data_IF_816361862623
#
_entry.id   IF_816361862623
#
_cell.length_a   1.000
_cell.length_b   1.000
_cell.length_c   1.000
_cell.angle_alpha   90.00
_cell.angle_beta   90.00
_cell.angle_gamma   90.00
#
_symmetry.space_group_name_H-M   'P 1'
#
loop_
_entity.id
_entity.type
_entity.pdbx_description
1 polymer ?
#
# COMPACT_ATOMS: atom_id res chain seq x y z
N UNK A 1 28.67 0.14 14.67
CA UNK A 1 27.35 0.78 15.16
C UNK A 1 27.34 0.84 16.86
N UNK A 2 26.05 -0.10 17.39
CA UNK A 2 26.00 0.26 18.83
C UNK A 2 27.37 0.39 19.45
N UNK A 3 28.18 -0.23 19.27
CA UNK A 3 29.05 -0.37 20.62
C UNK A 3 30.55 0.78 20.76
N UNK A 4 30.10 1.62 19.44
CA UNK A 4 30.57 2.58 19.60
C UNK A 4 30.56 3.95 20.19
N UNK A 5 29.05 3.92 20.75
CA UNK A 5 28.29 4.31 21.85
C UNK A 5 28.25 3.91 23.34
N UNK A 6 28.97 3.06 23.59
CA UNK A 6 29.00 2.38 24.76
C UNK A 6 28.10 1.18 25.14
N UNK A 7 27.51 1.04 23.94
CA UNK A 7 26.33 -0.19 23.75
C UNK A 7 26.87 -1.17 24.39
N UNK A 8 26.52 -2.28 25.08
CA UNK A 8 26.50 -3.79 25.16
C UNK A 8 25.51 -4.85 24.32
N UNK A 9 25.15 -5.70 23.50
CA UNK A 9 24.57 -6.47 23.48
C UNK A 9 24.78 -8.26 24.45
N UNK A 10 24.30 -7.58 25.73
CA UNK A 10 24.84 -8.34 26.57
C UNK A 10 23.26 -9.57 26.80
N UNK A 11 23.23 -10.78 27.57
CA UNK A 11 21.78 -11.06 28.36
C UNK A 11 21.12 -10.79 28.67
N UNK A 12 20.43 -9.19 28.63
CA UNK A 12 19.57 -8.42 29.10
C UNK A 12 19.43 -8.64 31.06
N UNK A 13 20.20 -7.82 31.57
CA UNK A 13 19.81 -7.60 33.32
C UNK A 13 19.53 -5.92 32.94
N UNK A 14 18.24 -6.12 33.07
CA UNK A 14 17.65 -4.30 33.51
C UNK A 14 18.30 -3.80 34.28
N UNK A 15 18.45 -4.15 35.78
CA UNK A 15 18.82 -3.57 36.73
C UNK A 15 20.63 -2.88 36.37
N UNK A 16 21.16 -3.28 35.13
CA UNK A 16 22.43 -2.91 34.76
C UNK A 16 22.32 -1.95 33.64
N UNK A 17 21.09 -1.77 33.33
CA UNK A 17 20.98 -1.14 31.93
C UNK A 17 20.47 0.55 32.33
N UNK A 18 21.34 1.54 31.75
CA UNK A 18 21.16 3.09 31.73
C UNK A 18 19.76 3.10 30.83
N UNK A 19 19.36 2.64 30.01
CA UNK A 19 18.54 3.06 29.16
C UNK A 19 18.09 2.07 28.34
N UNK A 20 16.60 2.07 28.12
CA UNK A 20 15.70 0.87 27.36
C UNK A 20 15.24 1.45 26.84
N UNK A 21 15.61 1.21 25.05
CA UNK A 21 15.29 1.37 23.53
C UNK A 21 13.99 0.90 23.64
N UNK A 22 13.04 1.37 23.35
CA UNK A 22 11.58 0.43 23.00
C UNK A 22 10.92 1.49 22.20
N UNK A 23 9.36 0.95 21.77
CA UNK A 23 8.23 1.93 21.11
C UNK A 23 7.29 2.12 22.33
N UNK A 24 6.58 2.97 21.95
CA UNK A 24 5.47 3.75 23.05
C UNK A 24 4.48 1.80 23.05
N UNK A 25 3.76 1.28 21.88
CA UNK A 25 2.52 0.01 22.25
C UNK A 25 3.60 -0.56 23.08
N UNK A 26 4.65 -0.98 23.46
CA UNK A 26 5.24 -1.71 24.69
C UNK A 26 5.48 -1.33 25.61
N UNK A 27 5.68 -0.30 26.26
CA UNK A 27 5.40 0.92 26.55
C UNK A 27 3.74 0.31 27.68
N UNK A 28 3.05 1.07 26.81
CA UNK A 28 1.56 0.76 27.16
C UNK A 28 1.09 -0.87 27.68
N UNK A 29 1.71 -1.66 26.99
CA UNK A 29 1.86 -3.20 27.13
C UNK A 29 2.21 -4.01 28.21
N UNK A 30 3.20 -2.83 28.78
CA UNK A 30 4.06 -3.25 30.13
C UNK A 30 4.10 -4.84 30.28
N UNK A 31 4.89 -5.10 29.62
CA UNK A 31 5.78 -6.35 29.21
C UNK A 31 6.76 -6.63 30.06
N UNK A 32 7.24 -7.98 30.92
CA UNK A 32 8.10 -7.84 31.86
C UNK A 32 8.98 -6.93 32.12
N UNK A 33 9.80 -6.80 31.11
CA UNK A 33 11.08 -5.62 30.80
C UNK A 33 10.66 -4.56 31.15
N UNK A 34 9.25 -4.50 30.63
CA UNK A 34 8.98 -2.39 30.74
C UNK A 34 8.42 -2.23 32.23
N UNK A 35 8.11 -3.16 32.80
CA UNK A 35 7.91 -2.94 34.35
C UNK A 35 9.45 -2.81 35.49
N UNK A 36 10.05 -3.90 34.27
CA UNK A 36 11.58 -3.60 35.30
C UNK A 36 12.08 -2.60 35.49
N UNK A 37 12.31 -2.00 34.67
CA UNK A 37 12.35 -1.03 33.65
C UNK A 37 11.85 0.29 34.91
N UNK A 38 11.07 0.19 34.56
CA UNK A 38 10.10 1.48 35.28
C UNK A 38 10.06 1.41 36.72
N UNK A 39 10.76 0.09 37.46
CA UNK A 39 10.37 -0.10 38.78
C UNK A 39 12.55 0.30 38.63
N UNK A 40 13.00 -0.21 38.37
CA UNK A 40 14.45 0.54 38.18
C UNK A 40 14.96 2.26 38.37
N UNK A 41 15.67 2.61 39.63
CA UNK A 41 15.44 4.49 39.22
C UNK A 41 16.61 4.45 38.43
N UNK A 42 17.56 3.32 37.99
CA UNK A 42 18.52 3.42 37.14
C UNK A 42 18.27 3.71 35.79
N UNK A 43 17.09 3.02 35.26
CA UNK A 43 16.80 2.95 33.86
C UNK A 43 16.25 3.65 33.52
N UNK A 44 16.61 4.70 31.97
CA UNK A 44 15.29 5.74 31.21
C UNK A 44 14.84 4.85 30.27
N UNK A 45 13.54 4.76 29.51
CA UNK A 45 12.57 4.39 28.77
C UNK A 45 12.42 5.07 27.44
N UNK A 46 13.14 5.08 26.48
CA UNK A 46 13.36 6.00 25.36
C UNK A 46 13.30 5.15 23.86
N UNK A 47 12.61 6.20 23.14
CA UNK A 47 12.25 5.92 21.83
C UNK A 47 13.85 5.73 20.77
N UNK A 48 13.41 4.97 19.60
CA UNK A 48 14.41 4.05 18.98
C UNK A 48 15.37 5.40 18.26
N UNK A 49 14.17 6.63 18.15
CA UNK A 49 15.00 7.81 17.49
C UNK A 49 16.27 8.46 18.48
N UNK A 50 15.91 8.41 19.74
CA UNK A 50 16.85 8.87 20.69
C UNK A 50 18.52 8.23 20.37
N UNK A 51 18.11 6.55 20.43
CA UNK A 51 19.39 6.07 19.78
C UNK A 51 20.19 6.19 18.52
N UNK A 52 19.21 6.45 17.68
CA UNK A 52 19.68 6.95 15.96
C UNK A 52 20.29 8.24 16.30
N UNK A 53 19.71 8.89 16.93
CA UNK A 53 20.06 10.36 17.33
C UNK A 53 21.50 10.77 17.59
N UNK A 54 21.35 9.92 19.22
CA UNK A 54 23.07 10.02 19.85
C UNK A 54 23.99 8.98 18.69
N UNK A 55 23.55 7.55 18.24
CA UNK A 55 24.71 7.61 17.10
C UNK A 55 25.31 8.61 16.02
N UNK A 56 24.67 8.69 15.71
CA UNK A 56 24.64 10.34 14.32
C UNK A 56 25.93 10.89 15.14
N UNK A 57 25.42 11.79 16.16
CA UNK A 57 26.18 12.99 17.22
C UNK A 57 27.20 12.35 17.49
N UNK A 58 27.41 11.14 17.63
CA UNK A 58 28.36 9.98 18.32
C UNK A 58 28.84 10.39 19.69
N UNK A 59 27.61 10.86 20.26
CA UNK A 59 27.18 11.51 22.08
C UNK A 59 25.90 11.13 22.32
N UNK A 60 25.77 10.57 23.32
CA UNK A 60 24.55 10.82 24.39
C UNK A 60 23.68 12.46 24.20
N UNK A 61 22.21 12.66 23.57
CA UNK A 61 21.92 13.14 23.53
C UNK A 61 21.07 12.91 24.91
N UNK A 62 20.20 14.32 25.15
CA UNK A 62 19.34 14.63 26.25
C UNK A 62 18.26 13.71 26.00
N UNK A 63 17.62 12.95 27.04
CA UNK A 63 16.82 12.09 27.21
C UNK A 63 15.12 12.55 27.37
N UNK A 64 15.34 13.82 27.69
CA UNK A 64 13.89 14.14 28.18
C UNK A 64 12.80 14.59 26.79
N UNK A 65 13.43 15.18 25.76
CA UNK A 65 12.85 14.81 24.42
C UNK A 65 12.76 13.67 23.74
N UNK A 66 12.53 12.54 24.29
CA UNK A 66 12.60 10.82 23.63
C UNK A 66 12.57 9.90 24.46
N UNK A 67 11.80 10.41 25.64
CA UNK A 67 11.46 10.09 26.81
C UNK A 67 10.08 9.28 26.73
N UNK A 68 9.73 8.14 27.13
CA UNK A 68 8.58 7.28 26.33
C UNK A 68 7.54 7.21 27.68
N UNK A 69 8.25 7.48 29.16
CA UNK A 69 7.65 7.60 30.33
C UNK A 69 8.00 8.51 31.59
N UNK A 70 6.58 8.98 31.78
CA UNK A 70 6.90 10.34 32.83
C UNK A 70 7.07 10.14 33.93
N UNK A 71 7.89 9.46 35.02
CA UNK A 71 8.65 9.04 36.81
C UNK A 71 7.89 10.19 37.10
N UNK A 72 7.42 11.14 37.06
CA UNK A 72 6.86 12.51 37.89
C UNK A 72 5.17 12.43 38.26
N UNK A 73 4.95 11.28 38.95
CA UNK A 73 3.52 11.43 40.09
C UNK A 73 3.86 10.75 40.76
N UNK A 74 4.24 10.94 41.86
CA UNK A 74 4.19 10.44 43.60
C UNK A 74 4.05 12.07 44.17
N UNK A 75 2.77 12.59 44.83
CA UNK A 75 2.86 13.26 45.98
C UNK A 75 1.33 13.43 46.37
N UNK A 76 0.50 12.62 46.49
CA UNK A 76 -0.04 13.28 47.95
C UNK A 76 -1.44 12.09 48.43
N UNK A 77 -0.97 11.51 49.40
CA UNK A 77 -1.45 10.55 50.36
C UNK A 77 -2.92 10.39 50.85
N UNK A 78 -3.57 9.52 51.11
CA UNK A 78 -4.43 8.87 51.43
C UNK A 78 -5.64 9.06 52.53
N UNK A 79 -6.56 10.35 52.22
CA UNK A 79 -7.44 10.15 53.09
C UNK A 79 -8.76 9.52 53.16
N UNK A 80 -9.30 8.99 53.82
CA UNK A 80 -10.34 7.96 54.19
C UNK A 80 -11.64 8.77 54.26
N UNK A 81 -12.99 8.51 53.90
CA UNK A 81 -13.98 8.16 54.86
C UNK A 81 -15.21 9.32 53.93
N UNK A 82 -16.30 8.73 53.52
CA UNK A 82 -17.30 9.61 52.66
C UNK A 82 -18.49 8.59 52.26
N UNK A 83 -19.34 7.80 52.54
CA UNK A 83 -20.51 7.36 51.63
C UNK A 83 -21.73 8.22 51.62
N UNK A 84 -22.25 8.70 50.59
CA UNK A 84 -23.53 8.86 50.83
C UNK A 84 -23.96 8.87 49.01
N UNK A 85 -25.26 8.38 48.70
CA UNK A 85 -25.91 8.75 47.57
C UNK A 85 -26.25 10.22 47.16
N UNK A 86 -26.79 9.94 45.99
CA UNK A 86 -27.89 10.82 45.26
C UNK A 86 -27.72 11.45 44.37
N UNK A 87 -28.13 10.47 42.71
CA UNK A 87 -28.74 11.34 41.95
C UNK A 87 -28.82 12.81 41.54
N UNK A 88 -29.04 12.82 40.00
CA UNK A 88 -30.31 14.04 39.06
C UNK A 88 -29.46 14.86 38.65
N UNK A 89 -29.36 14.38 36.91
CA UNK A 89 -29.57 15.59 36.25
C UNK A 89 -29.71 16.99 36.32
N UNK A 90 -29.04 18.22 36.19
CA UNK A 90 -29.65 19.14 35.22
C UNK A 90 -28.81 20.26 34.71
N UNK A 91 -29.18 21.09 33.79
CA UNK A 91 -28.74 22.43 33.32
C UNK A 91 -27.28 22.64 32.87
N UNK A 92 -27.25 22.39 31.73
CA UNK A 92 -26.43 23.76 30.60
C UNK A 92 -26.96 24.79 31.52
N UNK A 93 -25.34 25.62 31.26
CA UNK A 93 -25.15 27.13 31.11
C UNK A 93 -24.16 27.59 30.57
N UNK A 94 -23.96 27.91 29.24
CA UNK A 94 -22.92 28.52 28.72
C UNK A 94 -22.23 28.92 28.74
N UNK A 95 -21.11 28.96 28.35
CA UNK A 95 -19.80 30.25 27.96
C UNK A 95 -19.20 29.90 27.12
N UNK A 96 -19.56 31.17 26.01
CA UNK A 96 -18.44 31.45 24.94
C UNK A 96 -17.01 32.06 25.68
N UNK A 97 -16.12 31.50 25.08
CA UNK A 97 -14.78 32.40 25.35
C UNK A 97 -13.47 31.94 24.14
N UNK A 98 -13.53 32.90 23.40
CA UNK A 98 -12.59 33.00 22.15
C UNK A 98 -11.54 32.12 23.02
N UNK A 99 -10.64 31.02 22.12
CA UNK A 99 -9.14 30.86 21.97
C UNK A 99 -8.90 31.20 20.59
N UNK A 100 -8.57 32.77 20.23
CA UNK A 100 -7.09 32.69 19.63
C UNK A 100 -5.88 32.20 20.41
N UNK A 101 -4.84 32.03 19.63
CA UNK A 101 -3.59 31.92 19.81
C UNK A 101 -2.65 30.16 19.88
N UNK A 102 -1.56 30.30 19.62
CA UNK A 102 -1.11 29.00 19.66
C UNK A 102 -0.25 28.98 18.21
N UNK A 103 0.55 29.53 17.90
CA UNK A 103 1.89 29.55 16.87
C UNK A 103 2.87 29.05 17.36
N UNK A 104 3.14 28.34 17.76
CA UNK A 104 4.79 27.83 18.15
C UNK A 104 5.20 26.10 17.75
N UNK A 105 6.55 25.91 17.60
CA UNK A 105 7.62 26.03 17.01
C UNK A 105 7.82 25.09 15.68
N UNK A 106 7.78 25.41 14.51
CA UNK A 106 7.80 24.60 13.44
C UNK A 106 9.07 22.91 13.23
N UNK A 107 9.42 22.73 14.04
CA UNK A 107 10.63 21.92 14.30
C UNK A 107 10.64 20.55 14.12
N UNK A 108 9.52 19.74 14.30
CA UNK A 108 9.36 18.43 14.27
C UNK A 108 8.85 17.91 12.45
N UNK A 109 8.62 18.72 11.56
CA UNK A 109 7.94 18.50 10.60
C UNK A 109 9.06 18.32 9.54
N UNK A 110 10.06 17.84 9.24
CA UNK A 110 10.66 17.91 8.81
C UNK A 110 11.34 17.16 8.13
N UNK A 111 10.96 15.55 8.47
CA UNK A 111 10.94 14.63 8.10
C UNK A 111 9.84 13.77 7.17
N UNK A 112 8.69 14.42 7.57
CA UNK A 112 7.84 14.48 6.64
C UNK A 112 7.65 14.26 5.46
N UNK A 113 8.64 15.18 4.33
CA UNK A 113 8.70 15.18 3.29
C UNK A 113 9.40 14.05 2.23
N UNK A 114 9.54 12.76 3.40
CA UNK A 114 9.75 11.63 2.23
C UNK A 114 8.93 10.63 2.01
N UNK A 115 7.39 10.99 2.46
CA UNK A 115 6.29 10.72 2.06
C UNK A 115 5.65 11.05 0.92
N UNK A 116 6.64 12.12 0.05
CA UNK A 116 5.74 12.82 -1.22
C UNK A 116 6.40 12.36 -2.62
N UNK A 117 6.55 10.70 -2.76
CA UNK A 117 6.97 10.63 -4.00
C UNK A 117 5.95 10.50 -5.24
N UNK A 118 6.47 10.90 -6.33
CA UNK A 118 5.40 10.60 -7.47
C UNK A 118 4.99 9.76 -7.94
N UNK A 119 5.39 8.74 -7.61
CA UNK A 119 4.41 7.27 -7.30
C UNK A 119 3.27 7.67 -6.57
N UNK A 120 3.16 7.93 -5.20
CA UNK A 120 2.04 7.75 -4.48
C UNK A 120 1.35 9.04 -4.41
N UNK A 121 0.77 10.07 -5.91
CA UNK A 121 0.51 10.65 -6.52
C UNK A 121 -0.24 9.74 -7.60
N UNK A 122 0.14 9.12 -7.99
CA UNK A 122 -0.41 8.16 -9.27
C UNK A 122 -1.19 7.00 -8.71
N UNK A 123 -1.29 6.72 -7.18
CA UNK A 123 -2.21 6.12 -6.70
C UNK A 123 -3.56 6.77 -6.27
N UNK A 124 -3.42 8.27 -6.11
CA UNK A 124 -4.83 9.20 -6.17
C UNK A 124 -5.70 8.82 -6.88
N UNK A 125 -6.89 8.06 -6.69
CA UNK A 125 -8.13 7.73 -7.26
C UNK A 125 -8.16 8.87 -8.46
N UNK A 126 -8.72 8.29 -9.96
CA UNK A 126 -9.24 8.86 -10.94
C UNK A 126 -10.31 9.85 -11.08
N UNK A 127 -10.98 9.40 -10.13
CA UNK A 127 -12.81 9.79 -9.69
C UNK A 127 -11.97 11.24 -8.63
N UNK A 128 -10.89 11.10 -7.88
CA UNK A 128 -10.87 12.45 -6.94
C UNK A 128 -10.70 14.13 -7.88
N UNK A 129 -11.49 14.54 -7.93
CA UNK A 129 -11.73 15.91 -8.61
C UNK A 129 -10.78 17.18 -8.04
N UNK A 130 -10.06 17.00 -6.90
CA UNK A 130 -9.37 18.10 -5.74
C UNK A 130 -8.19 18.28 -6.85
N UNK A 131 -7.29 18.90 -6.40
CA UNK A 131 -6.07 19.63 -6.37
C UNK A 131 -4.52 18.24 -7.08
N UNK A 132 -5.16 17.49 -8.20
CA UNK A 132 -3.97 16.89 -8.69
C UNK A 132 -2.77 17.08 -8.48
N UNK A 133 -2.01 16.95 -8.45
CA UNK A 133 -0.78 16.90 -8.08
C UNK A 133 -0.11 17.30 -7.24
N UNK A 134 -0.67 18.45 -5.92
CA UNK A 134 -0.27 18.48 -4.75
C UNK A 134 -0.79 17.51 -3.68
N UNK A 135 -1.74 16.33 -3.99
CA UNK A 135 -1.90 15.57 -3.54
C UNK A 135 -1.54 13.96 -3.57
N UNK A 136 -1.08 13.50 -2.73
CA UNK A 136 -0.55 12.11 -3.27
C UNK A 136 -1.15 10.66 -1.49
N UNK A 137 -0.99 9.74 -2.03
CA UNK A 137 -1.55 8.41 -0.95
C UNK A 137 -0.43 8.81 -0.13
N UNK A 138 -1.48 8.78 1.00
CA UNK A 138 -0.18 8.89 2.43
C UNK A 138 0.28 7.37 2.52
N UNK A 139 1.57 7.41 2.74
CA UNK A 139 2.37 6.37 3.26
C UNK A 139 2.96 6.40 4.50
N UNK A 140 2.92 5.46 6.12
CA UNK A 140 2.98 5.97 7.05
C UNK A 140 4.91 5.14 7.10
N UNK A 141 5.25 5.46 8.66
CA UNK A 141 6.62 5.45 8.90
C UNK A 141 7.45 3.44 8.58
N UNK A 142 5.75 2.96 8.57
CA UNK A 142 5.92 1.19 8.39
C UNK A 142 6.16 0.96 7.03
N UNK A 143 6.06 1.56 6.02
CA UNK A 143 5.76 1.78 4.37
C UNK A 143 4.62 1.19 4.26
N UNK A 144 3.08 1.40 5.18
CA UNK A 144 2.22 1.34 4.48
C UNK A 144 1.42 1.87 3.95
N UNK A 145 0.89 1.73 2.82
CA UNK A 145 -0.29 2.47 1.80
C UNK A 145 -1.46 2.80 2.78
N UNK A 146 -1.90 3.92 3.08
CA UNK A 146 -2.88 4.40 3.64
C UNK A 146 -4.15 4.15 2.28
N UNK A 147 -4.87 3.30 1.66
CA UNK A 147 -5.21 3.15 0.30
C UNK A 147 -5.98 1.38 0.83
N UNK A 148 -7.73 1.90 0.68
CA UNK A 148 -8.37 0.31 0.79
C UNK A 148 -9.16 0.01 0.07
N UNK A 149 -8.81 -1.03 -0.77
CA UNK A 149 -9.76 -1.00 -1.90
C UNK A 149 -10.81 -2.23 -1.17
N UNK A 150 -12.00 -2.24 -1.19
CA UNK A 150 -13.30 -2.77 -0.81
C UNK A 150 -14.01 -3.48 -1.89
N UNK A 151 -14.61 -4.96 -1.91
CA UNK A 151 -15.46 -5.39 -2.59
C UNK A 151 -16.52 -6.45 -1.97
N UNK A 152 -17.28 -6.10 -2.27
CA UNK A 152 -18.97 -6.72 -2.30
C UNK A 152 -19.37 -7.30 -3.18
N UNK A 153 -19.64 -8.47 -3.20
CA UNK A 153 -20.26 -9.09 -4.13
C UNK A 153 -21.96 -8.89 -4.05
N UNK A 154 -22.54 -8.55 -4.80
CA UNK A 154 -23.92 -8.26 -4.08
C UNK A 154 -25.31 -9.13 -5.35
N UNK A 155 -26.13 -9.32 -4.69
CA UNK A 155 -27.16 -10.26 -5.80
C UNK A 155 -28.70 -9.68 -5.05
N UNK A 156 -28.98 -8.93 -6.20
CA UNK A 156 -29.99 -8.30 -6.02
C UNK A 156 -31.43 -8.13 -6.78
N UNK A 157 -32.30 -8.81 -6.41
CA UNK A 157 -33.40 -9.19 -7.69
C UNK A 157 -32.40 -10.10 -8.29
N UNK A 158 -32.65 -10.03 -9.67
CA UNK A 158 -32.02 -10.20 -11.54
C UNK A 158 -30.88 -9.54 -11.52
N UNK A 159 -30.24 -8.63 -10.62
CA UNK A 159 -28.71 -8.35 -10.93
C UNK A 159 -28.05 -8.98 -9.77
N UNK A 160 -26.57 -9.14 -10.59
CA UNK A 160 -25.59 -9.42 -9.59
C UNK A 160 -24.30 -8.75 -10.01
N UNK A 161 -23.53 -8.50 -9.55
CA UNK A 161 -22.37 -7.46 -9.54
C UNK A 161 -21.65 -7.38 -8.63
N UNK A 162 -20.23 -6.81 -8.50
CA UNK A 162 -19.76 -6.28 -7.38
C UNK A 162 -19.44 -4.51 -7.69
N UNK A 163 -19.95 -4.42 -5.80
CA UNK A 163 -20.16 -2.90 -5.18
C UNK A 163 -18.55 -3.07 -4.80
N UNK A 164 -17.99 -1.78 -5.36
CA UNK A 164 -16.79 -1.23 -4.88
C UNK A 164 -16.46 0.15 -4.29
N UNK A 165 -15.71 -0.12 -3.22
CA UNK A 165 -15.91 0.55 -2.16
C UNK A 165 -14.20 1.17 -2.09
N UNK A 166 -13.59 2.63 -2.55
CA UNK A 166 -11.93 2.71 -1.94
C UNK A 166 -12.20 3.78 -1.10
N UNK A 167 -11.22 3.50 0.15
CA UNK A 167 -11.23 4.79 1.08
C UNK A 167 -9.55 5.14 0.89
N UNK A 168 -9.20 6.08 0.99
CA UNK A 168 -7.91 6.87 0.58
C UNK A 168 -7.42 7.80 1.31
N UNK A 169 -6.88 7.37 1.99
CA UNK A 169 -6.14 9.15 3.23
C UNK A 169 -5.01 9.68 2.14
N UNK A 170 -5.11 10.98 1.85
CA UNK A 170 -4.50 11.94 1.13
C UNK A 170 -3.82 12.64 1.95
N UNK A 171 -2.64 13.11 1.42
CA UNK A 171 -1.61 14.01 1.81
C UNK A 171 -1.56 15.22 0.94
N UNK A 172 -1.93 16.81 1.67
CA UNK A 172 -1.61 17.84 0.43
C UNK A 172 -0.18 18.46 0.94
N UNK A 173 0.68 17.72 0.19
CA UNK A 173 2.49 18.73 -0.04
C UNK A 173 2.37 19.99 0.39
N UNK A 174 1.47 21.26 -0.22
CA UNK A 174 2.20 22.32 -0.11
C UNK A 174 0.68 23.01 1.57
N UNK A 175 0.43 22.05 2.02
CA UNK A 175 -0.65 22.63 3.24
C UNK A 175 -0.49 21.94 4.55
N UNK A 176 0.49 20.34 4.37
CA UNK A 176 0.74 19.91 4.80
C UNK A 176 -0.53 18.85 5.68
N UNK A 177 -1.71 18.95 5.52
CA UNK A 177 -2.83 18.87 5.59
C UNK A 177 -3.29 17.13 4.74
N UNK A 178 -4.08 16.30 5.53
CA UNK A 178 -4.58 15.55 5.36
C UNK A 178 -6.41 15.26 5.46
N UNK A 179 -6.54 14.57 4.17
CA UNK A 179 -8.15 14.05 3.71
C UNK A 179 -8.56 12.91 4.42
N UNK A 180 -9.36 12.34 4.22
CA UNK A 180 -10.38 11.16 3.99
C UNK A 180 -11.18 11.35 2.54
N UNK A 181 -10.79 10.14 1.49
CA UNK A 181 -11.26 10.19 0.27
C UNK A 181 -11.74 9.03 0.12
N UNK A 182 -13.31 8.99 -0.18
CA UNK A 182 -14.14 7.60 -0.38
C UNK A 182 -14.84 7.51 -1.72
N UNK A 183 -14.96 6.54 -2.43
CA UNK A 183 -15.49 6.18 -3.76
C UNK A 183 -15.97 4.71 -3.57
N UNK A 184 -17.33 5.23 -3.65
CA UNK A 184 -18.18 3.69 -4.39
C UNK A 184 -18.78 4.19 -5.41
N UNK A 185 -18.81 2.52 -5.97
CA UNK A 185 -18.73 2.50 -7.28
C UNK A 185 -20.04 1.07 -7.52
N UNK A 186 -21.41 0.78 -8.12
CA UNK A 186 -22.28 -0.41 -8.07
C UNK A 186 -21.67 -0.76 -9.00
N UNK A 187 -21.70 -0.10 -10.26
CA UNK A 187 -21.27 -0.81 -11.48
C UNK A 187 -20.51 0.04 -12.72
N UNK A 188 -19.51 -0.68 -13.28
CA UNK A 188 -18.79 -0.04 -14.29
C UNK A 188 -19.35 0.84 -15.04
N UNK A 189 -18.88 1.92 -15.19
CA UNK A 189 -19.61 3.24 -15.92
C UNK A 189 -20.72 3.57 -15.12
N UNK A 190 -21.03 3.24 -14.21
CA UNK A 190 -21.96 4.08 -13.41
C UNK A 190 -21.30 5.30 -12.45
N UNK A 191 -22.24 6.40 -12.28
CA UNK A 191 -21.47 7.23 -11.72
C UNK A 191 -21.80 6.45 -10.40
N UNK A 192 -20.33 6.84 -10.02
CA UNK A 192 -20.49 6.15 -7.73
C UNK A 192 -20.95 7.95 -7.13
N UNK A 193 -20.56 7.11 -5.67
CA UNK A 193 -20.72 7.87 -4.71
C UNK A 193 -19.56 8.15 -4.17
N UNK A 194 -19.27 9.80 -4.12
CA UNK A 194 -17.94 9.62 -3.64
C UNK A 194 -18.17 10.69 -2.49
N UNK A 195 -17.12 10.70 -1.38
CA UNK A 195 -17.42 11.50 -0.11
C UNK A 195 -15.72 11.83 0.53
N UNK A 196 -15.86 13.47 0.34
CA UNK A 196 -14.55 14.10 0.52
C UNK A 196 -14.94 14.56 2.14
N UNK A 197 -13.71 14.49 3.01
CA UNK A 197 -13.84 14.76 4.30
C UNK A 197 -13.64 16.26 3.92
N UNK A 198 -13.31 17.05 5.43
CA UNK A 198 -12.55 18.29 5.54
C UNK A 198 -11.26 17.85 5.40
N UNK A 199 -10.24 19.03 5.05
CA UNK A 199 -8.68 18.94 5.57
C UNK A 199 -8.37 19.06 7.20
N UNK A 200 -7.80 18.07 7.60
CA UNK A 200 -7.78 17.68 8.96
C UNK A 200 -6.02 17.20 9.29
N UNK A 201 -5.62 17.26 10.75
CA UNK A 201 -4.70 16.97 10.79
C UNK A 201 -4.90 15.21 10.68
N UNK A 202 -3.35 14.66 11.08
CA UNK A 202 -2.77 13.59 10.65
C UNK A 202 -3.62 11.89 11.42
N UNK A 203 -3.66 12.73 13.05
CA UNK A 203 -4.48 12.03 13.99
C UNK A 203 -6.02 11.96 13.81
N UNK A 204 -6.80 13.49 12.98
CA UNK A 204 -7.73 12.91 12.95
C UNK A 204 -7.82 12.40 11.52
N UNK A 205 -7.51 12.50 10.62
CA UNK A 205 -7.66 11.33 9.09
C UNK A 205 -7.25 9.85 9.36
N UNK A 206 -6.25 9.94 10.11
CA UNK A 206 -6.34 8.50 10.41
C UNK A 206 -7.51 7.76 11.28
N UNK A 207 -7.78 8.49 12.28
CA UNK A 207 -9.08 8.03 12.83
C UNK A 207 -10.23 7.86 11.68
N UNK A 208 -10.68 8.70 11.27
CA UNK A 208 -12.06 8.36 10.33
C UNK A 208 -11.49 7.91 9.04
N UNK A 209 -9.94 7.64 8.59
CA UNK A 209 -9.53 6.38 7.98
C UNK A 209 -10.03 4.53 7.94
N UNK A 210 -9.68 4.76 9.78
CA UNK A 210 -10.17 3.51 9.66
C UNK A 210 -11.76 2.95 10.60
N UNK A 211 -11.96 4.13 10.96
CA UNK A 211 -13.75 4.16 11.56
C UNK A 211 -14.64 3.19 9.98
N UNK A 212 -14.28 4.41 9.01
CA UNK A 212 -15.02 3.70 7.55
C UNK A 212 -14.24 2.29 7.34
N UNK A 213 -12.94 2.49 7.41
CA UNK A 213 -12.79 0.92 7.23
C UNK A 213 -13.46 -0.31 7.91
N UNK A 214 -13.23 -0.15 9.13
CA UNK A 214 -14.37 -0.96 10.25
C UNK A 214 -15.66 -1.25 10.01
N UNK A 215 -16.24 0.15 9.79
CA UNK A 215 -18.26 -0.12 9.60
C UNK A 215 -17.99 -0.97 8.21
N UNK A 216 -16.95 -0.51 7.16
CA UNK A 216 -17.05 -1.48 5.65
C UNK A 216 -16.62 -3.03 6.05
N UNK A 217 -15.95 -3.25 6.54
CA UNK A 217 -15.20 -4.49 6.34
C UNK A 217 -15.30 -5.09 7.64
N UNK A 218 -15.94 -4.67 8.69
CA UNK A 218 -15.97 -4.93 9.91
C UNK A 218 -14.65 -5.61 10.78
N UNK A 219 -13.50 -5.35 10.09
CA UNK A 219 -12.24 -5.43 11.05
C UNK A 219 -11.53 -4.00 11.36
N UNK A 220 -10.58 -4.06 12.06
CA UNK A 220 -9.72 -3.05 12.37
C UNK A 220 -8.66 -3.13 11.13
N UNK A 221 -7.95 -1.91 10.80
CA UNK A 221 -7.14 -2.06 9.91
C UNK A 221 -5.82 -2.31 9.77
N UNK A 222 -5.52 -2.81 11.55
CA UNK A 222 -3.99 -3.42 11.75
C UNK A 222 -4.59 -4.94 11.72
N UNK A 223 -5.79 -5.00 11.12
CA UNK A 223 -6.48 -6.87 11.45
C UNK A 223 -6.73 -6.74 9.88
N UNK A 224 -6.73 -5.99 8.48
CA UNK A 224 -6.99 -5.94 7.17
C UNK A 224 -7.08 -7.08 6.33
N UNK A 225 -5.73 -7.63 6.71
CA UNK A 225 -5.66 -9.33 6.00
C UNK A 225 -6.16 -10.78 6.61
N UNK A 226 -6.84 -10.22 7.72
CA UNK A 226 -7.82 -11.43 8.18
C UNK A 226 -8.50 -11.91 7.43
N UNK A 227 -9.83 -12.98 8.06
CA UNK A 227 -10.62 -13.66 7.30
C UNK A 227 -11.79 -12.28 7.25
N UNK A 228 -12.38 -12.64 6.23
CA UNK A 228 -13.73 -11.38 5.95
C UNK A 228 -15.11 -11.74 6.98
N UNK A 229 -15.14 -10.79 7.45
CA UNK A 229 -16.66 -11.14 8.28
C UNK A 229 -17.92 -11.28 7.27
N UNK A 230 -18.68 -11.69 7.30
CA UNK A 230 -20.06 -12.53 6.35
C UNK A 230 -20.68 -11.28 6.26
N UNK A 231 -21.20 -11.02 5.02
CA UNK A 231 -22.12 -9.72 4.60
C UNK A 231 -21.09 -8.66 4.63
N UNK A 232 -20.25 -8.39 4.96
CA UNK A 232 -19.00 -7.09 4.99
C UNK A 232 -18.33 -7.56 3.86
N UNK A 233 -17.88 -6.32 3.86
CA UNK A 233 -16.77 -5.97 2.50
C UNK A 233 -15.46 -6.81 2.52
N UNK A 234 -15.08 -7.59 1.58
CA UNK A 234 -13.65 -7.94 1.36
C UNK A 234 -12.71 -7.04 1.08
N UNK A 235 -11.14 -6.60 1.96
CA UNK A 235 -10.53 -6.27 1.86
C UNK A 235 -9.42 -6.52 0.90
N UNK A 236 -9.19 -5.63 -0.01
CA UNK A 236 -7.89 -5.94 -1.28
C UNK A 236 -7.05 -5.97 -1.13
N UNK A 237 -5.61 -5.97 -0.85
CA UNK A 237 -4.81 -5.64 -1.01
C UNK A 237 -4.39 -5.29 -2.39
N UNK A 238 -4.56 -4.39 -3.05
CA UNK A 238 -3.69 -4.07 -4.52
C UNK A 238 -2.39 -4.33 -4.62
N UNK A 239 -1.58 -5.41 -4.89
CA UNK A 239 -0.24 -4.80 -4.78
C UNK A 239 0.57 -3.53 -5.77
N UNK A 240 0.93 -2.84 -5.06
CA UNK A 240 1.53 -1.86 -5.11
C UNK A 240 2.22 -2.05 -6.57
N UNK A 241 1.58 -1.28 -7.35
CA UNK A 241 1.86 -1.81 -9.02
C UNK A 241 3.23 -0.91 -9.02
N UNK A 242 4.56 -1.39 -9.06
CA UNK A 242 5.46 -0.29 -8.98
C UNK A 242 5.63 0.15 -10.11
N UNK A 243 6.10 1.82 -10.42
CA UNK A 243 5.98 2.39 -11.33
C UNK A 243 7.08 1.81 -12.07
N UNK A 244 6.21 0.11 -13.15
CA UNK A 244 6.57 0.00 -14.25
C UNK A 244 5.91 0.45 -15.39
N UNK A 245 6.79 1.37 -16.25
CA UNK A 245 5.61 1.38 -17.19
C UNK A 245 5.23 2.77 -17.00
N UNK A 246 5.50 3.93 -16.66
CA UNK A 246 5.73 5.29 -16.86
C UNK A 246 6.51 5.21 -17.89
N UNK A 247 6.60 5.80 -18.82
CA UNK A 247 7.93 6.47 -19.30
C UNK A 247 9.20 7.21 -18.63
N UNK A 248 9.62 6.16 -18.22
CA UNK A 248 10.70 6.85 -17.05
C UNK A 248 11.71 7.87 -17.46
N UNK A 249 11.21 9.38 -16.99
CA UNK A 249 11.76 10.54 -16.98
C UNK A 249 13.85 9.58 -16.72
N UNK A 250 14.00 8.86 -17.36
CA UNK A 250 15.39 8.50 -17.05
C UNK A 250 16.11 9.89 -16.46
N UNK A 251 16.80 9.10 -14.78
CA UNK A 251 17.59 10.17 -14.58
C UNK A 251 18.94 9.55 -15.74
N UNK A 252 19.69 11.01 -15.77
CA UNK A 252 20.94 10.94 -16.55
C UNK A 252 21.85 9.68 -16.35
N UNK A 253 21.69 9.28 -15.80
CA UNK A 253 22.99 7.66 -15.38
C UNK A 253 22.10 5.96 -15.39
N UNK A 254 20.99 5.94 -15.59
CA UNK A 254 20.16 5.25 -15.75
C UNK A 254 20.58 4.00 -16.77
N UNK A 255 21.12 4.33 -17.45
CA UNK A 255 21.35 3.39 -19.21
C UNK A 255 22.24 2.53 -19.11
N UNK A 256 21.39 1.53 -18.88
CA UNK A 256 22.13 0.22 -19.68
C UNK A 256 22.25 -0.14 -20.81
N UNK A 257 23.57 0.59 -21.66
CA UNK A 257 23.42 0.78 -23.00
C UNK A 257 22.95 -1.13 -23.78
N UNK A 258 22.16 -0.93 -24.52
CA UNK A 258 21.66 -2.18 -25.22
C UNK A 258 22.40 -2.59 -26.25
N UNK A 259 23.38 -3.34 -26.71
CA UNK A 259 23.24 -4.27 -27.84
C UNK A 259 22.48 -3.49 -28.81
N UNK A 260 23.34 -2.74 -30.25
CA UNK A 260 23.01 -2.23 -31.24
C UNK A 260 21.58 -3.53 -31.82
N UNK A 261 22.35 -4.73 -31.85
CA UNK A 261 21.50 -5.52 -32.24
C UNK A 261 20.33 -6.13 -31.83
N UNK A 262 20.38 -5.89 -30.35
CA UNK A 262 18.76 -6.08 -29.77
C UNK A 262 18.00 -4.45 -30.06
N UNK A 263 18.84 -3.79 -30.12
CA UNK A 263 17.61 -2.01 -30.48
C UNK A 263 17.41 -1.85 -32.03
N UNK A 264 18.06 -2.96 -32.94
CA UNK A 264 17.58 -3.54 -34.29
C UNK A 264 16.41 -4.07 -34.40
N UNK A 265 16.69 -5.03 -33.49
CA UNK A 265 15.30 -6.28 -33.62
C UNK A 265 14.02 -5.35 -32.64
N UNK A 266 14.27 -4.57 -31.66
CA UNK A 266 12.84 -3.84 -31.36
C UNK A 266 12.22 -3.13 -31.86
N UNK A 267 13.57 -2.03 -32.69
CA UNK A 267 12.74 -1.05 -33.83
C UNK A 267 12.47 -1.87 -35.00
N UNK A 268 12.46 -2.61 -35.41
CA UNK A 268 11.66 -3.00 -36.36
C UNK A 268 10.63 -3.72 -36.47
N UNK A 269 10.43 -4.79 -34.96
CA UNK A 269 9.06 -4.70 -34.19
C UNK A 269 8.00 -3.58 -33.72
N UNK A 270 8.63 -2.77 -34.08
CA UNK A 270 7.69 -1.51 -33.43
C UNK A 270 7.97 -0.20 -34.56
N UNK A 271 8.51 -0.39 -35.42
CA UNK A 271 8.20 0.44 -36.71
C UNK A 271 6.45 1.16 -36.60
N UNK A 272 6.50 2.30 -37.21
CA UNK A 272 5.10 2.58 -37.70
C UNK A 272 4.03 1.83 -38.01
N UNK A 273 4.65 1.31 -39.31
CA UNK A 273 3.57 0.08 -39.88
C UNK A 273 3.81 -0.55 -38.92
N UNK A 274 4.38 -1.20 -38.31
CA UNK A 274 4.53 -2.47 -37.44
C UNK A 274 3.29 -1.86 -36.43
N UNK A 275 3.01 -0.74 -35.76
CA UNK A 275 2.44 -0.27 -34.97
C UNK A 275 0.47 0.03 -35.06
N UNK A 276 0.83 -0.07 -36.42
CA UNK A 276 -0.65 0.07 -37.32
C UNK A 276 -1.30 -1.78 -37.11
N UNK A 277 0.04 -2.51 -37.41
CA UNK A 277 -0.23 -3.58 -37.82
C UNK A 277 -0.41 -4.75 -36.03
N UNK A 278 0.49 -4.26 -35.11
CA UNK A 278 0.01 -4.31 -33.95
C UNK A 278 -1.30 -3.54 -33.20
N UNK A 279 -1.57 -2.80 -33.60
CA UNK A 279 -2.77 -1.65 -32.98
C UNK A 279 -3.72 -2.51 -33.51
N UNK A 280 -3.70 -3.27 -34.98
CA UNK A 280 -4.86 -4.15 -35.66
C UNK A 280 -4.81 -5.51 -35.02
N UNK A 281 -4.07 -5.76 -35.00
CA UNK A 281 -3.46 -7.47 -33.85
C UNK A 281 -4.07 -7.88 -32.96
N UNK A 282 -3.93 -6.14 -32.02
CA UNK A 282 -4.60 -5.93 -30.86
C UNK A 282 -5.79 -5.70 -30.37
N UNK A 283 -6.48 -5.19 -31.44
CA UNK A 283 -7.82 -4.94 -31.81
C UNK A 283 -8.05 -6.28 -32.00
N UNK A 284 -7.85 -6.76 -33.40
CA UNK A 284 -8.56 -8.36 -33.55
C UNK A 284 -8.04 -9.13 -32.16
N UNK A 285 -6.95 -9.08 -31.81
CA UNK A 285 -6.84 -10.19 -30.15
C UNK A 285 -8.36 -9.60 -29.42
N UNK A 286 -8.23 -8.08 -29.45
CA UNK A 286 -9.50 -7.78 -28.31
C UNK A 286 -11.16 -8.18 -28.67
N UNK A 287 -11.13 -8.15 -30.23
CA UNK A 287 -12.47 -8.12 -30.47
C UNK A 287 -12.69 -10.32 -29.92
N UNK A 288 -11.79 -10.74 -30.02
CA UNK A 288 -11.79 -12.34 -30.03
C UNK A 288 -11.37 -12.71 -28.36
N UNK A 289 -10.67 -11.63 -27.67
CA UNK A 289 -10.76 -11.74 -26.24
C UNK A 289 -11.61 -10.57 -25.62
N UNK A 290 -12.53 -10.65 -25.64
CA UNK A 290 -13.85 -9.54 -24.65
C UNK A 290 -13.50 -8.94 -23.86
N UNK A 291 -12.37 -9.33 -23.17
CA UNK A 291 -11.69 -8.94 -21.90
C UNK A 291 -10.72 -7.65 -22.19
N UNK A 292 -10.28 -7.56 -23.44
CA UNK A 292 -9.35 -6.41 -23.53
C UNK A 292 -9.72 -5.37 -24.45
N UNK A 293 -10.92 -4.79 -23.82
CA UNK A 293 -11.23 -3.45 -23.82
C UNK A 293 -10.48 -2.32 -22.62
N UNK A 294 -9.74 -0.91 -23.47
CA UNK A 294 -8.87 -0.56 -22.55
C UNK A 294 -9.39 -0.23 -21.17
N UNK A 295 -9.18 -1.22 -19.94
CA UNK A 295 -9.19 -1.65 -19.16
C UNK A 295 -8.52 -0.20 -18.48
N UNK A 296 -9.22 0.41 -17.21
CA UNK A 296 -8.71 1.32 -16.63
C UNK A 296 -7.34 0.68 -15.89
N UNK A 297 -6.33 1.44 -15.52
CA UNK A 297 -5.21 0.46 -14.78
C UNK A 297 -5.61 0.56 -13.28
N UNK A 298 -6.77 1.12 -12.88
CA UNK A 298 -7.20 0.52 -11.36
C UNK A 298 -8.08 -1.12 -11.58
N UNK A 299 -8.96 -1.46 -12.64
CA UNK A 299 -9.52 -2.63 -12.86
C UNK A 299 -8.28 -3.66 -12.85
N UNK A 300 -7.44 -3.28 -13.86
CA UNK A 300 -5.76 -4.06 -13.62
C UNK A 300 -5.56 -4.22 -12.50
N UNK A 301 -5.84 -3.37 -11.71
CA UNK A 301 -4.73 -3.53 -10.31
C UNK A 301 -5.61 -4.45 -9.43
N UNK A 302 -6.87 -4.28 -9.60
CA UNK A 302 -8.08 -4.86 -8.60
C UNK A 302 -7.89 -5.98 -9.10
N UNK A 303 -7.87 -6.92 -10.39
CA UNK A 303 -7.87 -8.27 -10.98
C UNK A 303 -6.72 -8.67 -10.29
N UNK A 304 -5.40 -8.27 -10.55
CA UNK A 304 -4.56 -8.77 -9.83
C UNK A 304 -3.85 -8.86 -8.12
N UNK A 305 -4.77 -7.84 -7.21
CA UNK A 305 -4.93 -7.38 -6.40
C UNK A 305 -5.94 -9.35 -6.02
N UNK A 306 -6.79 -9.39 -6.21
CA UNK A 306 -7.64 -10.65 -6.20
C UNK A 306 -7.18 -11.81 -6.82
N UNK A 307 -6.55 -11.90 -7.80
CA UNK A 307 -5.65 -13.46 -8.05
C UNK A 307 -4.33 -13.53 -7.11
N UNK A 308 -3.94 -12.86 -6.38
CA UNK A 308 -2.69 -12.91 -5.26
C UNK A 308 -3.22 -12.98 -4.36
N UNK A 309 -4.43 -12.22 -4.03
CA UNK A 309 -5.46 -12.62 -2.44
C UNK A 309 -5.77 -14.23 -2.78
N UNK A 310 -6.75 -14.54 -3.80
CA UNK A 310 -6.62 -16.20 -4.27
C UNK A 310 -5.39 -16.94 -3.96
N UNK A 311 -4.47 -16.64 -4.34
CA UNK A 311 -3.46 -17.17 -4.34
C UNK A 311 -2.64 -17.91 -2.98
N UNK A 312 -2.04 -16.50 -1.96
CA UNK A 312 -2.37 -16.64 -0.70
C UNK A 312 -3.08 -17.55 -0.29
N UNK A 313 -4.43 -17.43 -0.53
CA UNK A 313 -5.60 -18.70 0.73
C UNK A 313 -5.17 -19.99 -0.13
N UNK A 314 -5.11 -20.18 -1.06
CA UNK A 314 -5.05 -21.29 -1.59
C UNK A 314 -4.06 -22.25 -0.58
N UNK A 315 -2.76 -21.06 -0.78
CA UNK A 315 -1.48 -22.23 0.19
C UNK A 315 -1.98 -22.33 1.59
N UNK A 316 -3.27 -21.85 2.41
CA UNK A 316 -3.31 -22.12 3.52
C UNK A 316 -3.91 -23.09 3.78
N UNK A 317 -4.18 -24.13 4.55
CA UNK A 317 -4.94 -25.57 4.92
C UNK A 317 -6.17 -24.85 4.87
N UNK A 318 -7.03 -25.75 4.15
CA UNK A 318 -8.11 -25.51 3.71
C UNK A 318 -9.27 -25.90 4.94
N UNK A 319 -9.59 -24.48 5.47
CA UNK A 319 -10.76 -24.93 6.42
C UNK A 319 -12.03 -24.13 6.18
N UNK A 320 -13.01 -24.11 6.30
CA UNK A 320 -14.36 -24.00 5.98
C UNK A 320 -14.39 -22.69 5.14
N UNK A 321 -14.27 -21.54 6.47
CA UNK A 321 -14.27 -20.31 6.35
C UNK A 321 -13.08 -20.03 5.32
N UNK A 322 -11.93 -20.79 4.68
CA UNK A 322 -11.05 -20.33 3.69
C UNK A 322 -11.38 -20.62 2.43
N UNK A 323 -12.33 -21.68 2.38
CA UNK A 323 -13.12 -22.32 1.34
C UNK A 323 -14.63 -21.18 0.73
N UNK A 324 -15.08 -20.46 1.95
CA UNK A 324 -15.92 -19.75 1.56
C UNK A 324 -15.73 -18.25 1.32
N UNK A 325 -13.97 -17.75 2.02
CA UNK A 325 -13.57 -16.78 1.24
C UNK A 325 -12.97 -16.64 -0.27
N UNK A 326 -12.72 -17.72 -0.87
CA UNK A 326 -12.37 -18.27 -1.95
C UNK A 326 -13.38 -18.11 -3.05
N UNK A 327 -14.60 -18.60 -2.63
CA UNK A 327 -15.95 -18.56 -3.29
C UNK A 327 -15.62 -16.81 -3.56
N UNK A 328 -16.33 -16.48 -2.85
CA UNK A 328 -16.31 -14.32 -2.82
C UNK A 328 -15.19 -14.07 -3.12
N UNK A 329 -14.39 -14.18 -3.27
CA UNK A 329 -13.05 -14.13 -4.08
C UNK A 329 -13.29 -13.93 -5.48
N UNK A 330 -13.70 -15.47 -5.75
CA UNK A 330 -14.29 -16.16 -7.03
C UNK A 330 -14.99 -14.92 -7.48
N UNK A 331 -16.20 -15.12 -6.78
CA UNK A 331 -17.36 -13.77 -7.38
C UNK A 331 -16.78 -12.57 -7.69
N UNK A 332 -16.22 -11.91 -6.82
CA UNK A 332 -15.79 -10.91 -7.19
C UNK A 332 -14.97 -10.60 -8.60
N UNK A 333 -13.68 -11.70 -8.78
CA UNK A 333 -13.35 -11.90 -9.58
C UNK A 333 -14.38 -11.44 -11.07
N UNK A 334 -14.90 -12.85 -11.16
CA UNK A 334 -16.17 -12.71 -12.10
C UNK A 334 -16.67 -11.65 -11.76
N UNK A 335 -17.93 -10.86 -11.24
CA UNK A 335 -18.78 -9.50 -11.53
C UNK A 335 -17.65 -8.34 -11.55
N UNK A 336 -15.78 -8.29 -11.27
CA UNK A 336 -15.43 -7.32 -12.13
C UNK A 336 -15.24 -7.44 -13.61
N UNK A 337 -14.42 -8.90 -14.07
CA UNK A 337 -13.91 -9.00 -15.33
C UNK A 337 -14.62 -9.51 -16.75
N UNK A 338 -16.21 -10.01 -15.43
CA UNK A 338 -16.53 -11.08 -16.63
C UNK A 338 -17.70 -10.10 -17.00
N UNK A 339 -18.12 -8.87 -16.79
CA UNK A 339 -19.42 -8.42 -17.71
C UNK A 339 -19.39 -7.87 -18.87
N UNK A 340 -20.05 -7.58 -19.59
CA UNK A 340 -21.69 -7.90 -20.09
C UNK A 340 -20.53 -9.55 -20.86
N UNK A 341 -21.21 -10.97 -20.21
CA UNK A 341 -21.20 -12.15 -21.08
C UNK A 341 -22.29 -12.01 -21.64
N UNK A 342 -22.76 -12.39 -22.85
CA UNK A 342 -23.82 -13.06 -22.71
C UNK A 342 -24.65 -14.32 -21.78
N UNK A 343 -25.94 -14.37 -21.27
CA UNK A 343 -25.95 -15.26 -20.58
C UNK A 343 -25.62 -16.56 -20.57
N UNK A 344 -25.58 -17.27 -22.01
CA UNK A 344 -25.60 -18.47 -22.76
C UNK A 344 -24.36 -19.21 -22.77
N UNK A 345 -23.42 -18.33 -22.23
CA UNK A 345 -21.92 -18.78 -22.33
C UNK A 345 -21.27 -19.08 -20.84
N UNK A 346 -22.55 -19.78 -20.21
CA UNK A 346 -21.89 -20.78 -18.97
C UNK A 346 -20.82 -21.41 -19.07
N UNK A 347 -20.07 -20.58 -18.83
CA UNK A 347 -18.86 -21.34 -18.08
C UNK A 347 -19.15 -21.64 -16.99
N UNK A 348 -18.69 -23.08 -16.74
CA UNK A 348 -18.62 -24.17 -15.57
C UNK A 348 -17.50 -23.24 -15.06
N UNK A 349 -17.62 -22.11 -14.16
CA UNK A 349 -16.74 -21.47 -12.94
C UNK A 349 -16.86 -22.76 -12.37
N UNK A 350 -15.99 -23.27 -11.68
CA UNK A 350 -15.73 -24.01 -10.94
C UNK A 350 -15.63 -23.32 -9.52
N UNK A 351 -16.99 -23.49 -8.76
CA UNK A 351 -17.01 -22.58 -7.23
C UNK A 351 -15.83 -22.98 -6.99
N UNK A 352 -14.98 -23.36 -7.28
CA UNK A 352 -13.33 -23.54 -6.50
C UNK A 352 -12.55 -23.31 -7.37
N UNK A 353 -11.59 -22.13 -7.02
CA UNK A 353 -10.37 -22.04 -8.04
C UNK A 353 -9.72 -22.57 -7.67
N UNK A 354 -8.47 -23.35 -8.86
CA UNK A 354 -7.63 -24.22 -8.77
C UNK A 354 -6.56 -23.38 -9.04
N UNK A 355 -5.47 -23.56 -8.36
CA UNK A 355 -4.04 -22.91 -8.33
C UNK A 355 -4.16 -23.22 -9.91
N UNK A 356 -4.02 -24.27 -10.87
CA UNK A 356 -4.53 -23.67 -12.45
C UNK A 356 -4.82 -22.94 -12.84
N UNK A 357 -6.04 -22.85 -12.44
CA UNK A 357 -6.84 -21.51 -12.96
C UNK A 357 -6.48 -20.17 -12.60
N UNK A 358 -5.56 -19.84 -11.18
CA UNK A 358 -5.77 -18.76 -11.43
C UNK A 358 -4.12 -18.35 -11.70
N UNK A 359 -3.19 -19.20 -11.95
CA UNK A 359 -2.45 -19.24 -12.74
C UNK A 359 -2.62 -18.67 -14.32
N UNK A 360 -3.76 -19.33 -15.01
CA UNK A 360 -4.40 -18.65 -16.46
C UNK A 360 -4.66 -17.23 -16.40
N UNK A 361 -5.18 -16.93 -15.06
CA UNK A 361 -5.80 -15.99 -14.89
C UNK A 361 -4.69 -14.48 -15.18
N UNK A 362 -3.78 -15.19 -14.64
CA UNK A 362 -2.61 -13.88 -13.92
C UNK A 362 -1.51 -13.74 -15.26
N UNK A 363 -1.77 -14.89 -16.11
CA UNK A 363 -1.08 -15.14 -17.29
C UNK A 363 -1.62 -14.36 -18.34
N UNK A 364 -3.00 -14.49 -18.51
CA UNK A 364 -3.88 -13.22 -18.65
C UNK A 364 -3.84 -11.80 -18.63
N UNK A 365 -3.76 -11.95 -17.42
CA UNK A 365 -3.55 -10.25 -16.98
C UNK A 365 -2.14 -9.32 -17.60
N UNK A 366 -0.89 -10.34 -17.31
CA UNK A 366 0.24 -10.30 -17.42
C UNK A 366 0.21 -9.84 -19.05
N UNK A 367 -0.38 -10.41 -20.03
CA UNK A 367 -0.72 -10.57 -21.22
C UNK A 367 -1.13 -9.19 -21.44
N UNK A 368 -2.62 -9.25 -21.34
CA UNK A 368 -3.20 -7.69 -20.97
C UNK A 368 -2.71 -6.12 -20.70
N UNK A 369 -2.04 -6.50 -19.58
CA UNK A 369 -0.47 -5.34 -19.08
C UNK A 369 0.44 -5.29 -19.95
N UNK A 370 0.71 -6.31 -20.40
CA UNK A 370 2.11 -5.72 -21.89
C UNK A 370 1.67 -5.57 -22.76
N UNK A 371 0.25 -5.81 -23.30
CA UNK A 371 -0.34 -5.23 -24.44
C UNK A 371 -0.97 -3.97 -24.67
N UNK A 372 -1.48 -3.13 -23.44
CA UNK A 372 -1.81 -1.87 -22.96
C UNK A 372 -0.81 -0.99 -22.71
N UNK A 373 0.55 -1.46 -22.16
CA UNK A 373 1.67 -1.02 -22.01
C UNK A 373 1.90 -0.49 -23.60
N UNK A 374 2.11 -1.62 -24.15
CA UNK A 374 2.69 -1.49 -25.50
C UNK A 374 1.69 -0.80 -26.76
N UNK A 375 0.76 -0.41 -26.45
CA UNK A 375 -0.36 0.08 -26.77
C UNK A 375 -0.04 1.88 -26.63
N UNK A 376 0.14 2.37 -25.25
CA UNK A 376 0.55 3.37 -24.61
C UNK A 376 1.88 3.98 -25.63
N UNK A 377 2.71 2.64 -25.82
CA UNK A 377 4.21 3.53 -26.41
C UNK A 377 3.74 3.34 -27.65
N UNK A 378 2.83 3.30 -28.26
CA UNK A 378 2.91 3.19 -30.07
C UNK A 378 1.68 4.60 -30.40
N UNK A 379 1.43 5.62 -29.29
CA UNK A 379 1.10 6.46 -29.15
C UNK A 379 2.08 7.58 -29.74
N UNK A 380 2.31 8.28 -31.04
CA UNK A 380 3.33 9.18 -31.51
C UNK A 380 3.19 10.24 -30.09
N UNK A 381 4.75 10.19 -29.60
CA UNK A 381 4.87 10.86 -28.34
C UNK A 381 6.27 11.36 -29.00
N UNK A 382 6.21 13.29 -28.58
CA UNK A 382 7.07 13.90 -29.73
C UNK A 382 8.86 13.89 -29.34
N UNK A 383 9.28 13.14 -28.35
CA UNK A 383 10.42 13.40 -27.95
C UNK A 383 11.44 12.29 -27.36
N UNK A 384 11.08 11.04 -27.47
CA UNK A 384 11.94 9.62 -27.03
C UNK A 384 12.75 9.34 -27.97
N UNK A 385 14.16 8.73 -27.36
CA UNK A 385 15.19 8.65 -28.67
C UNK A 385 14.98 7.07 -28.90
N UNK A 386 15.27 6.97 -30.11
CA UNK A 386 15.24 5.41 -30.81
C UNK A 386 15.82 4.52 -29.49
N UNK A 387 16.49 4.77 -28.31
CA UNK A 387 17.22 3.68 -27.14
C UNK A 387 16.80 3.73 -26.28
N UNK A 388 15.82 5.09 -26.04
CA UNK A 388 15.17 4.80 -24.67
C UNK A 388 13.60 4.12 -25.18
N UNK A 389 13.31 4.27 -26.42
CA UNK A 389 12.02 3.62 -26.76
C UNK A 389 12.32 2.25 -26.80
N UNK A 390 13.64 1.52 -27.03
CA UNK A 390 13.74 0.01 -27.29
C UNK A 390 13.84 -0.56 -25.93
N UNK A 391 15.15 0.26 -24.87
CA UNK A 391 14.87 0.19 -23.32
C UNK A 391 13.31 0.31 -22.72
N UNK A 392 12.27 0.71 -23.13
CA UNK A 392 10.62 0.88 -22.49
C UNK A 392 10.36 0.10 -22.70
N UNK A 393 10.25 -0.17 -24.30
CA UNK A 393 10.07 -2.07 -24.60
C UNK A 393 10.61 -3.43 -24.24
N UNK A 394 11.98 -3.51 -24.05
CA UNK A 394 12.61 -4.15 -23.45
C UNK A 394 12.14 -4.73 -21.55
N UNK A 395 11.89 -3.76 -20.77
CA UNK A 395 11.18 -3.55 -19.82
C UNK A 395 9.88 -4.14 -19.91
N UNK A 396 9.00 -3.35 -21.06
CA UNK A 396 7.71 -3.90 -21.10
C UNK A 396 7.75 -5.66 -21.32
N UNK A 397 8.17 -5.97 -21.96
CA UNK A 397 8.39 -7.79 -22.65
C UNK A 397 9.11 -8.67 -21.19
N UNK A 398 9.37 -7.80 -19.94
CA UNK A 398 10.00 -8.44 -19.14
C UNK A 398 11.40 -9.04 -19.49
N UNK A 399 11.93 -8.60 -20.33
CA UNK A 399 13.52 -9.34 -21.10
C UNK A 399 14.40 -9.07 -20.39
N UNK A 400 14.29 -8.28 -18.98
CA UNK A 400 15.41 -7.84 -18.54
C UNK A 400 15.82 -9.46 -17.41
N UNK A 401 14.88 -10.08 -17.21
CA UNK A 401 15.64 -11.37 -16.26
C UNK A 401 16.28 -12.43 -17.38
N UNK A 402 16.23 -12.53 -18.41
CA UNK A 402 16.62 -13.42 -19.44
C UNK A 402 17.93 -12.72 -19.42
N UNK A 403 18.35 -11.83 -19.68
CA UNK A 403 19.89 -10.90 -19.80
C UNK A 403 20.70 -11.54 -19.02
N UNK A 404 20.55 -11.84 -17.41
CA UNK A 404 21.12 -12.28 -16.18
C UNK A 404 21.79 -13.55 -16.08
N UNK A 405 20.89 -14.40 -16.97
CA UNK A 405 22.09 -16.03 -17.34
C UNK A 405 22.83 -15.98 -18.72
N UNK A 406 23.38 -15.04 -19.60
CA UNK A 406 24.05 -15.41 -20.45
C UNK A 406 25.79 -14.94 -20.71
N UNK A 407 25.82 -13.76 -19.61
CA UNK A 407 26.91 -13.72 -19.49
C UNK A 407 27.62 -13.21 -18.48
N UNK A 408 28.53 -14.93 -17.81
CA UNK A 408 29.37 -14.90 -16.41
C UNK A 408 30.38 -16.05 -17.76
N UNK A 409 30.72 -15.39 -19.35
CA UNK A 409 32.01 -16.02 -19.61
C UNK A 409 33.14 -16.34 -18.89
N UNK A 410 33.32 -14.90 -18.01
CA UNK A 410 34.76 -14.51 -17.16
C UNK A 410 35.12 -15.56 -16.11
N UNK A 411 34.08 -16.19 -15.96
CA UNK A 411 34.88 -17.27 -14.45
C UNK A 411 36.34 -18.17 -15.56
N UNK A 412 37.37 -17.64 -15.14
CA UNK A 412 38.49 -18.27 -15.46
C UNK A 412 38.24 -19.96 -15.77
N UNK A 413 38.08 -20.70 -16.55
CA UNK A 413 38.93 -21.67 -16.63
C UNK A 413 39.63 -22.34 -15.43
N UNK A 414 39.31 -23.30 -14.56
CA UNK A 414 39.62 -23.60 -13.51
C UNK A 414 40.23 -25.02 -14.22
N UNK A 415 41.67 -24.60 -14.48
CA UNK A 415 42.43 -25.83 -14.94
C UNK A 415 42.60 -27.33 -13.26
N UNK A 416 41.61 -28.41 -14.32
CA UNK A 416 41.98 -29.54 -13.31
C UNK A 416 43.32 -29.85 -13.94
N UNK A 417 44.33 -30.00 -12.99
CA UNK A 417 45.38 -30.55 -12.78
C UNK A 417 44.93 -31.98 -12.13
N UNK A 418 45.36 -32.73 -13.09
CA UNK A 418 45.27 -34.21 -12.65
C UNK A 418 46.32 -34.68 -12.10
N UNK A 419 46.38 -34.92 -11.01
CA UNK A 419 47.65 -35.74 -10.07
C UNK A 419 47.51 -37.11 -10.13
#
# INVERSE_FOLDING_TARGET
>A
MVKEIGAKFEKLKINECTHLVTTEPTVEDRGPKVREAMESRSCEIVSIDWLLNSIEKKKIIDVESHRLWDTKKKGKGPQSGGRTSSESLTKRKRHTADLEDGAGPAHQLRKTDSCFSSSLSDLVDEAYRGERGLVAVYKDTKDVVWDATLLKHYHEQKTQGVLTWRIQLLHNSKSGKFIVWSHEELKRGQKGKSVCAEWVSLRLALSRFTSLFEEASGLQWVNRHHLPIADKFLFIACPDMAPQVHPLKMGVGDHFPLAEGICNALNVLIKPESTALIASTLEALSANHPRTGVESKQILRLALGLLVTMSEKLDTKMSDGVQHHLVRLTECFCGVFTFPRKPDAALSFTKDPTYQWVANELDHLNFTKTLTAMRELSRPSTTTSKQEFAQQVYRILGLESVHLGIFDSTSPARERKYS
#
